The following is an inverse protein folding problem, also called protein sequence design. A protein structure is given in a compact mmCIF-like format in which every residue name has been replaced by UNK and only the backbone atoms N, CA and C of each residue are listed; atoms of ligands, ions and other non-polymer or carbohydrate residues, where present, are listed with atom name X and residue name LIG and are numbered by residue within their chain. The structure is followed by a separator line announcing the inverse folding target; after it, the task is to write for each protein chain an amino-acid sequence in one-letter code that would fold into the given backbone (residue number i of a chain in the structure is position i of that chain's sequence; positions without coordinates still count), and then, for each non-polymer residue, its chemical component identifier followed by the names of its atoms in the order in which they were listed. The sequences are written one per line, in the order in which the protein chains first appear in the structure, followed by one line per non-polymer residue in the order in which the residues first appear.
data_IF_997807708528
#
_entry.id   IF_997807708528
#
_cell.length_a   1.000
_cell.length_b   1.000
_cell.length_c   1.000
_cell.angle_alpha   90.00
_cell.angle_beta   90.00
_cell.angle_gamma   90.00
#
_symmetry.space_group_name_H-M   'P 1'
#
loop_
_entity.id
_entity.type
_entity.pdbx_description
1 polymer ?
#
# COMPACT_ATOMS: atom_id res chain seq x y z
N UNK A 1 2.91 2.53 16.09
CA UNK A 1 4.00 2.88 14.85
C UNK A 1 5.08 1.65 15.08
N UNK A 2 5.14 1.05 13.60
CA UNK A 2 5.83 -0.37 13.46
C UNK A 2 7.36 0.40 14.42
N UNK A 3 8.72 -0.47 14.60
CA UNK A 3 9.84 -0.68 14.78
C UNK A 3 10.71 -0.66 13.63
N UNK A 4 11.58 0.35 13.47
CA UNK A 4 12.61 0.05 12.33
C UNK A 4 13.34 -1.38 12.28
N UNK A 5 13.54 -1.89 13.52
CA UNK A 5 13.67 -3.68 13.62
C UNK A 5 12.60 -4.34 13.05
N UNK A 6 11.37 -4.36 13.12
CA UNK A 6 10.32 -5.01 12.30
C UNK A 6 10.19 -4.63 11.15
N UNK A 7 10.72 -3.47 10.62
CA UNK A 7 10.94 -3.03 9.16
C UNK A 7 11.83 -3.90 8.57
N UNK A 8 13.44 -3.97 9.26
CA UNK A 8 14.16 -4.87 8.73
C UNK A 8 14.16 -6.72 8.83
N UNK A 9 12.77 -6.87 9.65
CA UNK A 9 12.56 -7.88 9.59
C UNK A 9 11.98 -8.37 8.47
N UNK A 10 10.88 -8.17 7.91
CA UNK A 10 9.87 -7.83 7.14
C UNK A 10 10.65 -7.99 5.61
N UNK A 11 11.89 -6.83 5.62
CA UNK A 11 12.47 -6.67 4.47
C UNK A 11 13.08 -8.04 4.12
N UNK A 12 13.34 -8.97 4.82
CA UNK A 12 14.29 -10.27 4.81
C UNK A 12 13.60 -11.42 4.73
N UNK A 13 11.70 -11.13 4.92
CA UNK A 13 11.29 -12.64 4.63
C UNK A 13 11.10 -12.74 2.91
N UNK A 14 10.72 -13.97 2.83
CA UNK A 14 10.26 -14.10 1.23
C UNK A 14 8.65 -13.63 1.13
N UNK A 15 8.90 -13.57 0.29
CA UNK A 15 7.09 -13.07 -0.65
C UNK A 15 6.17 -13.96 0.03
N UNK A 16 6.30 -15.00 0.33
CA UNK A 16 5.22 -16.37 0.60
C UNK A 16 4.53 -15.49 2.07
N UNK A 17 5.98 -15.38 3.06
CA UNK A 17 6.16 -15.11 4.38
C UNK A 17 5.49 -13.91 4.61
N UNK A 18 5.77 -12.62 3.60
CA UNK A 18 5.16 -11.22 3.45
C UNK A 18 4.26 -11.60 3.84
N UNK A 19 3.10 -11.87 2.87
CA UNK A 19 1.71 -11.93 2.53
C UNK A 19 1.04 -12.77 3.84
N UNK A 20 1.63 -13.90 4.44
CA UNK A 20 1.18 -14.56 5.52
C UNK A 20 1.37 -13.89 6.78
N UNK A 21 2.14 -12.99 6.92
CA UNK A 21 2.71 -12.24 8.10
C UNK A 21 1.61 -10.65 7.90
N UNK A 22 1.27 -10.56 6.84
CA UNK A 22 0.40 -9.47 7.00
C UNK A 22 -1.08 -9.82 6.86
N UNK A 23 -1.41 -10.47 6.57
CA UNK A 23 -2.38 -11.79 6.81
C UNK A 23 -2.47 -11.55 8.25
N UNK A 24 -1.85 -12.42 8.91
CA UNK A 24 -1.86 -12.61 10.49
C UNK A 24 -2.26 -11.40 11.07
N UNK A 25 -1.56 -10.39 10.76
CA UNK A 25 -1.15 -8.85 11.47
C UNK A 25 -3.03 -8.38 11.98
N UNK A 26 -2.74 -8.05 10.26
CA UNK A 26 -4.36 -7.61 10.02
C UNK A 26 -5.50 -8.68 10.54
N UNK A 27 -5.69 -10.07 10.96
CA UNK A 27 -6.54 -10.84 11.66
C UNK A 27 -6.51 -10.37 12.99
N UNK A 28 -5.38 -10.53 13.41
CA UNK A 28 -5.04 -9.96 15.38
C UNK A 28 -5.94 -8.54 15.16
N UNK A 29 -5.39 -7.48 14.34
CA UNK A 29 -5.97 -6.19 14.73
C UNK A 29 -7.37 -5.95 14.53
N UNK A 30 -7.95 -6.91 13.62
CA UNK A 30 -9.56 -6.91 13.33
C UNK A 30 -9.93 -7.45 14.60
N UNK A 31 -9.48 -8.44 15.32
CA UNK A 31 -10.23 -9.12 16.17
C UNK A 31 -10.15 -8.78 17.62
N UNK A 32 -9.10 -7.76 17.65
CA UNK A 32 -8.99 -6.76 18.89
C UNK A 32 -9.85 -5.20 18.93
N UNK A 33 -10.50 -5.21 17.66
CA UNK A 33 -10.86 -3.62 17.64
C UNK A 33 -12.00 -4.08 18.33
N UNK A 34 -12.69 -2.93 18.90
CA UNK A 34 -13.90 -2.43 19.91
C UNK A 34 -14.95 -2.67 18.53
N UNK A 35 -16.11 -3.52 18.99
CA UNK A 35 -17.41 -3.55 18.02
C UNK A 35 -17.83 -2.42 17.70
N UNK A 36 -17.91 -1.14 18.30
CA UNK A 36 -18.52 -0.17 17.48
C UNK A 36 -17.21 0.51 16.34
N UNK A 37 -16.23 0.18 16.31
CA UNK A 37 -15.15 0.58 15.44
C UNK A 37 -15.18 -0.50 13.95
N UNK A 38 -15.59 -1.62 14.57
CA UNK A 38 -15.57 -2.48 13.69
C UNK A 38 -17.20 -2.59 13.13
N UNK A 39 -18.09 -1.74 13.44
CA UNK A 39 -19.33 -1.46 12.46
C UNK A 39 -18.85 -0.16 11.90
N UNK A 40 -17.92 0.97 12.29
CA UNK A 40 -17.82 2.07 11.39
C UNK A 40 -16.94 1.83 10.43
N UNK A 41 -16.11 0.80 10.40
CA UNK A 41 -14.92 0.01 9.33
C UNK A 41 -16.22 -0.91 8.49
N UNK A 42 -16.85 -1.55 9.04
CA UNK A 42 -17.76 -2.35 8.00
C UNK A 42 -18.27 -1.42 7.20
N UNK A 43 -19.34 -0.69 7.62
CA UNK A 43 -19.99 0.29 6.90
C UNK A 43 -19.43 1.08 5.78
N UNK A 44 -18.24 1.78 6.20
CA UNK A 44 -17.32 2.28 5.50
C UNK A 44 -16.35 1.71 4.59
N UNK A 45 -15.95 0.84 5.16
CA UNK A 45 -14.57 -0.18 4.51
C UNK A 45 -15.62 -0.91 3.33
N UNK A 46 -16.77 -1.90 3.91
CA UNK A 46 -17.50 -2.48 2.59
C UNK A 46 -17.12 -1.45 1.57
N UNK A 47 -17.95 -0.19 1.66
CA UNK A 47 -18.04 0.76 -0.03
C UNK A 47 -16.69 0.91 -0.18
N UNK A 48 -15.64 1.55 0.43
CA UNK A 48 -14.25 1.80 0.18
C UNK A 48 -13.65 0.50 -0.90
N UNK A 49 -14.07 -0.72 -0.20
CA UNK A 49 -13.02 -1.70 -1.01
C UNK A 49 -14.48 -2.23 -2.08
N UNK A 50 -15.61 -2.06 -1.78
CA UNK A 50 -16.09 -2.36 -3.14
C UNK A 50 -15.80 -1.35 -4.41
N UNK A 51 -15.84 -0.50 -3.62
CA UNK A 51 -15.64 0.88 -5.25
C UNK A 51 -13.92 0.69 -5.23
N UNK A 52 -13.37 0.20 -4.68
CA UNK A 52 -11.84 -0.32 -5.16
C UNK A 52 -12.07 -1.55 -5.71
N UNK A 53 -12.57 -2.38 -5.68
CA UNK A 53 -12.76 -3.81 -6.81
C UNK A 53 -13.75 -3.57 -7.64
N UNK A 54 -14.47 -2.52 -8.24
CA UNK A 54 -15.24 -2.31 -8.96
C UNK A 54 -14.56 -2.19 -10.22
N UNK A 55 -14.82 -2.54 -11.59
CA UNK A 55 -13.89 -2.35 -12.98
C UNK A 55 -13.43 -0.48 -12.94
N UNK A 56 -14.08 0.20 -12.72
CA UNK A 56 -13.84 1.64 -12.90
C UNK A 56 -13.33 2.03 -11.42
N UNK A 57 -12.95 1.36 -10.24
CA UNK A 57 -11.93 1.65 -9.11
C UNK A 57 -10.78 0.97 -9.85
N UNK A 58 -10.54 -0.20 -9.96
CA UNK A 58 -9.54 -0.59 -10.87
C UNK A 58 -8.65 0.14 -12.00
N UNK A 59 -10.01 0.47 -13.01
CA UNK A 59 -9.14 1.51 -13.45
C UNK A 59 -8.82 2.94 -13.73
N UNK A 60 -9.13 3.46 -12.66
CA UNK A 60 -8.60 4.47 -11.87
C UNK A 60 -7.18 4.32 -11.26
N UNK A 61 -7.40 3.41 -10.36
CA UNK A 61 -6.21 2.75 -9.60
C UNK A 61 -4.85 2.66 -10.96
N UNK A 62 -5.28 1.89 -12.31
CA UNK A 62 -3.99 1.57 -13.18
C UNK A 62 -4.09 3.01 -13.41
N UNK A 63 -4.64 3.57 -14.24
CA UNK A 63 -4.50 5.21 -14.42
C UNK A 63 -3.58 6.03 -13.92
N UNK A 64 -3.86 6.07 -12.13
CA UNK A 64 -3.24 6.39 -11.20
C UNK A 64 -2.03 6.18 -10.90
N UNK A 65 -1.45 4.35 -11.69
CA UNK A 65 -0.44 3.90 -11.23
C UNK A 65 0.47 4.15 -12.66
N UNK A 66 0.04 4.31 -14.00
CA UNK A 66 0.27 4.55 -15.43
C UNK A 66 0.69 6.03 -15.24
N UNK A 67 -0.04 7.11 -14.59
CA UNK A 67 0.52 8.25 -14.29
C UNK A 67 1.87 8.37 -13.32
N UNK A 68 2.00 7.53 -12.40
CA UNK A 68 2.99 7.59 -11.17
C UNK A 68 4.40 7.01 -12.11
N UNK A 69 3.97 6.21 -12.65
CA UNK A 69 5.32 5.53 -13.83
C UNK A 69 5.39 6.46 -15.02
N UNK A 70 4.83 7.28 -15.29
CA UNK A 70 5.13 8.27 -16.37
C UNK A 70 6.42 8.81 -16.90
N UNK A 71 6.75 8.52 -17.99
CA UNK A 71 8.23 8.84 -18.02
C UNK A 71 9.48 8.08 -17.15
N UNK A 72 8.63 7.18 -16.67
CA UNK A 72 10.03 6.02 -16.26
C UNK A 72 10.02 5.28 -17.36
N UNK A 73 11.23 5.13 -17.52
CA UNK A 73 11.62 4.01 -18.21
C UNK A 73 11.51 2.52 -18.25
N UNK A 74 11.13 1.35 -19.14
CA UNK A 74 11.90 0.46 -18.83
C UNK A 74 13.34 -0.49 -18.52
N UNK A 75 13.82 0.83 -19.10
CA UNK A 75 15.27 0.71 -19.33
C UNK A 75 15.98 0.91 -17.47
N UNK A 76 15.38 2.35 -17.33
CA UNK A 76 15.35 3.17 -15.58
C UNK A 76 14.90 2.38 -14.92
N UNK A 77 14.15 1.54 -14.80
CA UNK A 77 13.73 0.20 -14.06
C UNK A 77 14.85 -1.09 -14.11
N UNK A 78 15.30 -1.24 -15.10
CA UNK A 78 16.14 -2.55 -15.92
C UNK A 78 17.73 -2.12 -14.96
N UNK A 79 18.11 -0.82 -14.87
CA UNK A 79 19.54 -0.68 -14.61
C UNK A 79 19.36 -0.18 -13.06
N UNK A 80 18.27 0.03 -12.55
CA UNK A 80 18.15 -0.32 -11.09
C UNK A 80 18.44 -1.89 -10.88
N UNK A 81 17.86 -2.54 -11.51
CA UNK A 81 17.60 -4.24 -11.43
C UNK A 81 19.38 -4.78 -11.30
N UNK A 82 20.00 -3.98 -12.51
CA UNK A 82 21.04 -4.48 -12.68
C UNK A 82 22.45 -4.52 -12.09
N UNK A 83 22.13 -3.62 -10.97
CA UNK A 83 22.81 -2.88 -9.55
C UNK A 83 23.08 -4.13 -8.87
N UNK A 84 23.80 -4.50 -8.27
CA UNK A 84 24.32 -5.54 -6.86
C UNK A 84 23.14 -5.18 -5.74
N UNK A 85 22.02 -6.32 -5.61
CA UNK A 85 21.26 -5.92 -4.72
C UNK A 85 21.67 -6.57 -3.37
N UNK A 86 22.86 -7.58 -3.25
CA UNK A 86 23.25 -8.06 -2.04
C UNK A 86 24.15 -6.94 -1.50
N UNK A 87 24.10 -6.72 -0.26
CA UNK A 87 25.15 -6.37 0.68
C UNK A 87 26.60 -6.52 0.10
N UNK A 88 27.18 -8.16 0.24
CA UNK A 88 28.12 -8.51 0.12
C UNK A 88 29.03 -8.66 -1.24
N UNK A 89 28.70 -7.94 -2.30
CA UNK A 89 28.79 -7.75 -3.45
C UNK A 89 28.46 -6.11 -3.79
N UNK A 90 28.19 -5.46 -2.89
CA UNK A 90 27.70 -4.02 -3.59
C UNK A 90 29.53 -3.38 -2.96
N UNK A 91 30.18 -2.53 -3.76
CA UNK A 91 31.17 -1.74 -3.43
C UNK A 91 30.65 -0.43 -2.93
N UNK A 92 31.16 0.65 -2.89
CA UNK A 92 30.55 2.03 -1.79
C UNK A 92 30.31 2.65 -2.83
N UNK A 93 30.56 2.95 -4.65
CA UNK A 93 30.24 3.33 -5.81
C UNK A 93 29.24 2.56 -6.31
N UNK A 94 28.60 1.74 -6.12
CA UNK A 94 27.80 0.73 -6.37
C UNK A 94 26.17 1.04 -5.73
N UNK A 95 26.26 1.07 -4.07
CA UNK A 95 25.55 1.76 -3.49
C UNK A 95 25.26 3.20 -3.86
N UNK A 96 26.38 4.12 -4.11
CA UNK A 96 26.19 5.26 -4.19
C UNK A 96 24.92 5.63 -5.56
N UNK A 97 25.24 4.64 -6.67
CA UNK A 97 24.47 4.91 -7.63
C UNK A 97 23.35 4.36 -7.96
N UNK A 98 23.29 3.10 -6.80
CA UNK A 98 21.38 2.28 -6.54
C UNK A 98 21.19 3.63 -5.63
N UNK A 99 21.50 4.27 -4.80
CA UNK A 99 20.62 5.64 -4.00
C UNK A 99 20.50 6.64 -5.13
N UNK A 100 21.36 7.36 -5.70
CA UNK A 100 20.97 8.30 -6.28
C UNK A 100 20.03 8.08 -7.98
N UNK A 101 20.20 6.66 -8.07
CA UNK A 101 19.05 6.18 -9.23
C UNK A 101 17.50 5.99 -8.52
N UNK A 102 17.66 5.35 -7.53
CA UNK A 102 16.62 4.48 -6.57
C UNK A 102 15.76 6.18 -6.42
N UNK A 103 16.74 7.16 -5.93
CA UNK A 103 15.60 8.61 -5.14
C UNK A 103 14.96 9.54 -6.25
N UNK A 104 16.12 9.51 -7.83
CA UNK A 104 15.59 9.66 -9.14
C UNK A 104 14.46 9.37 -9.76
N UNK A 105 14.50 8.36 -9.15
CA UNK A 105 13.03 7.16 -10.13
C UNK A 105 11.97 7.47 -8.72
N UNK A 106 11.77 7.93 -7.46
CA UNK A 106 11.58 8.32 -6.28
C UNK A 106 10.69 9.65 -6.31
N UNK A 107 11.70 10.46 -6.82
CA UNK A 107 11.45 12.09 -7.10
C UNK A 107 10.67 12.25 -7.76
N UNK A 108 10.89 10.95 -9.37
CA UNK A 108 9.80 11.53 -10.37
C UNK A 108 8.54 10.75 -10.41
N UNK A 109 8.26 9.78 -9.52
CA UNK A 109 6.69 9.29 -9.28
C UNK A 109 6.32 10.31 -8.10
N UNK A 110 7.03 11.21 -6.94
CA UNK A 110 6.64 11.67 -6.25
C UNK A 110 5.98 13.16 -7.04
N UNK A 111 6.58 13.53 -7.80
CA UNK A 111 6.32 15.08 -9.20
C UNK A 111 5.13 14.73 -9.59
N UNK A 112 5.35 13.49 -10.63
CA UNK A 112 3.62 12.62 -11.08
C UNK A 112 2.55 12.89 -10.39
N UNK A 113 2.50 12.27 -9.04
CA UNK A 113 1.52 12.00 -8.31
C UNK A 113 0.98 13.44 -7.57
N UNK A 114 2.27 14.30 -8.19
CA UNK A 114 1.66 15.64 -7.34
C UNK A 114 1.33 16.76 -8.57
N UNK A 115 1.13 16.30 -9.73
CA UNK A 115 1.05 16.53 -11.49
C UNK A 115 -0.43 17.11 -11.17
N UNK A 116 -1.05 18.28 -12.12
CA UNK A 116 -2.38 18.52 -12.01
C UNK A 116 -2.99 17.24 -12.82
N UNK A 117 -2.41 16.75 -13.07
CA UNK A 117 -3.52 15.25 -13.61
C UNK A 117 -2.92 13.64 -12.54
N UNK A 118 -2.11 14.25 -12.18
CA UNK A 118 -1.85 13.25 -10.47
C UNK A 118 -2.83 13.40 -9.51
N UNK A 119 -2.97 14.87 -9.40
CA UNK A 119 -4.21 15.25 -8.05
C UNK A 119 -5.52 15.07 -8.80
N UNK A 120 -5.66 15.63 -9.97
CA UNK A 120 -6.94 15.14 -10.62
C UNK A 120 -7.56 13.61 -10.34
N UNK A 121 -6.39 12.84 -10.73
CA UNK A 121 -6.50 11.42 -10.41
C UNK A 121 -6.69 10.82 -9.08
N UNK A 122 -6.21 11.28 -8.18
CA UNK A 122 -6.17 10.98 -7.00
C UNK A 122 -7.76 11.21 -6.56
N UNK A 123 -8.26 13.01 -6.50
CA UNK A 123 -9.67 13.54 -6.50
C UNK A 123 -9.97 12.68 -6.68
N UNK A 124 -9.73 12.38 -8.17
CA UNK A 124 -11.19 11.10 -8.55
C UNK A 124 -11.40 9.82 -8.11
N UNK A 125 -9.91 9.38 -7.82
CA UNK A 125 -9.98 8.35 -6.89
C UNK A 125 -10.84 8.09 -5.68
N UNK A 126 -10.14 9.29 -4.90
CA UNK A 126 -10.89 9.52 -3.26
C UNK A 126 -12.18 9.98 -3.84
N UNK A 127 -13.20 10.42 -4.75
CA UNK A 127 -14.44 10.94 -4.32
C UNK A 127 -15.03 9.74 -5.06
N UNK A 128 -14.85 8.78 -5.91
CA UNK A 128 -15.26 7.63 -6.23
C UNK A 128 -15.01 6.41 -4.81
N UNK A 129 -13.96 5.99 -4.53
CA UNK A 129 -13.79 5.29 -3.32
C UNK A 129 -14.92 5.49 -1.99
N UNK A 130 -14.84 7.11 -1.75
CA UNK A 130 -15.28 7.37 -0.51
C UNK A 130 -17.12 7.19 -0.53
N UNK A 131 -17.28 7.98 -1.80
CA UNK A 131 -18.64 7.99 -2.66
C UNK A 131 -19.99 8.69 -1.48
N UNK A 132 -19.62 8.63 -0.23
CA UNK A 132 -20.31 9.43 0.34
C UNK A 132 -19.84 10.05 1.74
N UNK A 133 -19.35 11.38 1.67
CA UNK A 133 -18.79 12.44 2.77
C UNK A 133 -19.01 11.72 4.64
N UNK A 134 -20.56 11.20 4.94
CA UNK A 134 -20.89 11.45 6.09
C UNK A 134 -19.94 9.71 6.45
N UNK A 135 -19.73 8.57 5.66
CA UNK A 135 -18.88 7.48 5.93
C UNK A 135 -17.49 8.02 5.89
N UNK A 136 -17.17 8.92 5.63
CA UNK A 136 -15.88 9.43 5.56
C UNK A 136 -15.16 10.33 7.04
N UNK A 137 -16.33 11.12 7.39
CA UNK A 137 -16.70 11.46 8.30
C UNK A 137 -16.91 10.02 9.77
N UNK A 138 -17.36 9.47 9.55
CA UNK A 138 -17.56 8.35 10.36
C UNK A 138 -16.19 7.33 10.71
N UNK A 139 -15.38 7.83 9.69
CA UNK A 139 -13.95 6.96 10.12
C UNK A 139 -13.05 8.04 10.60
N UNK A 140 -13.18 9.31 10.54
CA UNK A 140 -12.69 10.45 11.89
C UNK A 140 -13.52 10.01 12.98
N UNK A 141 -14.07 9.33 13.31
CA UNK A 141 -14.79 8.76 14.60
C UNK A 141 -14.12 7.51 14.99
N UNK A 142 -13.33 6.83 14.53
CA UNK A 142 -12.64 5.34 14.27
C UNK A 142 -12.21 5.97 15.91
N UNK A 143 -12.22 5.15 17.41
CA UNK A 143 -11.08 5.33 18.24
C UNK A 143 -9.73 5.94 18.26
N UNK A 144 -9.13 6.75 18.91
CA UNK A 144 -7.66 6.67 18.49
C UNK A 144 -7.22 5.52 18.77
N UNK A 145 -7.22 4.57 19.22
CA UNK A 145 -6.58 3.88 19.52
C UNK A 145 -6.77 2.29 18.35
N UNK A 146 -7.87 2.35 17.86
CA UNK A 146 -8.49 1.71 16.69
C UNK A 146 -7.61 2.56 15.20
N UNK A 147 -7.75 4.06 15.37
CA UNK A 147 -6.28 5.05 14.57
C UNK A 147 -5.02 4.84 14.38
N UNK A 148 -4.37 4.27 15.61
CA UNK A 148 -2.95 4.13 15.90
C UNK A 148 -2.75 2.51 15.52
N UNK A 149 -3.82 1.62 15.59
CA UNK A 149 -3.57 0.28 14.87
C UNK A 149 -3.53 0.30 13.48
N UNK A 150 -4.62 0.94 12.65
CA UNK A 150 -4.97 1.02 11.30
C UNK A 150 -3.84 1.52 10.83
N UNK A 151 -3.24 3.12 11.43
CA UNK A 151 -2.22 3.29 10.90
C UNK A 151 -0.87 2.67 11.18
N UNK A 152 -0.75 1.40 11.81
CA UNK A 152 0.52 0.27 12.01
C UNK A 152 -0.12 -0.83 11.24
N UNK A 153 -1.00 -1.02 10.90
CA UNK A 153 -1.81 -1.75 9.46
C UNK A 153 -0.96 -1.41 8.21
N UNK A 154 -0.87 -0.07 8.19
CA UNK A 154 -1.03 1.07 6.61
C UNK A 154 0.95 0.74 6.67
N UNK A 155 1.74 1.20 7.60
CA UNK A 155 2.91 0.90 8.00
C UNK A 155 3.59 -0.35 7.37
N UNK A 156 2.76 -1.44 7.89
CA UNK A 156 2.95 -2.88 8.08
C UNK A 156 3.25 -3.17 6.41
N UNK A 157 1.98 -2.66 5.87
CA UNK A 157 1.67 -3.15 4.35
C UNK A 157 2.47 -2.19 3.73
N UNK A 158 2.85 -1.09 3.54
CA UNK A 158 4.37 -0.70 3.02
C UNK A 158 5.37 -1.20 3.33
N UNK A 159 5.87 -1.74 4.49
CA UNK A 159 7.36 -2.44 4.45
C UNK A 159 6.87 -3.80 3.78
N UNK A 160 6.08 -4.57 3.36
CA UNK A 160 5.84 -5.59 3.11
C UNK A 160 5.85 -5.73 1.58
N UNK A 161 5.07 -4.35 1.32
CA UNK A 161 4.47 -4.43 -0.50
C UNK A 161 6.06 -3.89 -1.09
N UNK A 162 7.24 -3.60 -0.47
CA UNK A 162 8.17 -2.62 -1.37
C UNK A 162 8.62 -3.56 -2.44
N UNK A 163 8.79 -4.85 -2.40
CA UNK A 163 9.36 -5.75 -3.34
C UNK A 163 8.32 -6.69 -4.19
N UNK A 164 6.88 -6.48 -3.92
CA UNK A 164 5.93 -7.13 -4.61
C UNK A 164 5.20 -6.81 -6.25
N UNK A 165 5.39 -7.57 -7.01
CA UNK A 165 5.12 -7.72 -8.22
C UNK A 165 3.72 -7.32 -8.63
N UNK A 166 2.64 -6.35 -9.98
CA UNK A 166 1.02 -6.53 -9.78
C UNK A 166 0.23 -7.57 -9.73
N UNK A 167 0.92 -8.81 -9.48
CA UNK A 167 0.49 -10.14 -9.81
C UNK A 167 0.21 -10.56 -8.14
N UNK A 168 1.42 -10.37 -7.74
CA UNK A 168 1.56 -10.08 -5.95
C UNK A 168 0.73 -9.42 -5.59
N UNK A 169 0.28 -8.08 -5.90
CA UNK A 169 -0.81 -7.34 -5.19
C UNK A 169 -2.16 -7.84 -5.52
N UNK A 170 -2.32 -8.79 -6.38
CA UNK A 170 -4.09 -9.25 -6.86
C UNK A 170 -4.16 -10.43 -5.99
N UNK A 171 -2.52 -11.23 -5.90
CA UNK A 171 -3.30 -12.24 -4.65
C UNK A 171 -3.33 -11.59 -3.18
N UNK A 172 -2.45 -10.92 -3.27
CA UNK A 172 -2.44 -10.11 -1.53
C UNK A 172 -3.89 -9.64 -1.14
N UNK A 173 -4.45 -9.13 -2.43
CA UNK A 173 -5.96 -8.14 -2.14
C UNK A 173 -6.76 -9.48 -2.00
N UNK A 174 -7.01 -10.79 -2.59
CA UNK A 174 -7.80 -11.55 -2.90
C UNK A 174 -7.47 -12.24 -1.27
N UNK A 175 -6.83 -12.17 -0.45
CA UNK A 175 -6.22 -13.17 0.50
C UNK A 175 -6.82 -11.81 2.04
N UNK A 176 -6.21 -10.46 1.85
CA UNK A 176 -6.75 -9.44 2.76
C UNK A 176 -8.29 -9.73 2.20
N UNK A 177 -8.75 -9.45 1.12
CA UNK A 177 -10.41 -9.61 1.58
C UNK A 177 -11.30 -10.70 2.00
N UNK A 178 -10.38 -11.90 2.28
CA UNK A 178 -11.32 -13.01 2.99
C UNK A 178 -10.83 -12.49 4.46
N UNK A 179 -9.38 -12.05 4.96
CA UNK A 179 -9.50 -11.42 6.77
C UNK A 179 -10.76 -10.79 7.11
N UNK A 180 -11.02 -9.53 6.27
CA UNK A 180 -11.71 -8.59 6.46
C UNK A 180 -13.53 -9.26 5.97
N UNK A 181 -13.91 -10.45 5.32
CA UNK A 181 -14.92 -10.68 5.65
C UNK A 181 -15.25 -11.78 6.87
N UNK A 182 -14.22 -12.52 6.97
CA UNK A 182 -14.21 -13.16 8.26
C UNK A 182 -14.32 -11.95 9.42
N UNK A 183 -14.22 -11.17 9.56
CA UNK A 183 -14.09 -10.18 11.03
C UNK A 183 -15.03 -8.75 10.62
N UNK A 184 -15.89 -8.88 9.60
CA UNK A 184 -16.78 -7.82 9.17
C UNK A 184 -17.64 -7.76 8.39
N UNK A 185 -17.68 -9.02 7.79
CA UNK A 185 -18.77 -9.69 7.53
C UNK A 185 -20.06 -10.32 8.31
#
# INVERSE_FOLDING_TARGET
MISDEEIQKIKKMSKGEKMEYLESRIDKILSELPEEDKNIIREAGSQILANLFTGEGMALMGKLMEQMFSGISEEDLKNLENLPQQPDEQNPEDFGKMMEMGMGIIEKMMKNMVSGEGIELLGKMMGEMVGDPEKMQSLLNLSPETQEKLQGVQELTNAAMYDLTPEDYAELTTRIQKVYEKHLG
#
